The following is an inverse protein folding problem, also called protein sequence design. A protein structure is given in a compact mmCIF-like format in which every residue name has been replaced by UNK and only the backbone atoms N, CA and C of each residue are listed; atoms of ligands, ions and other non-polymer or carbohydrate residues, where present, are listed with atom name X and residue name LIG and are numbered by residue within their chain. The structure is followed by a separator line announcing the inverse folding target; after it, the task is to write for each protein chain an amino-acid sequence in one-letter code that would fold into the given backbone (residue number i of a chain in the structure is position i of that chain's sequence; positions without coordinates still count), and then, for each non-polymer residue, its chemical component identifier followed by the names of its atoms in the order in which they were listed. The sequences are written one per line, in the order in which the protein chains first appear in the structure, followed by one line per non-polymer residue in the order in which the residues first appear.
data_IF_505797252329
#
_entry.id   IF_505797252329
#
_cell.length_a   1.000
_cell.length_b   1.000
_cell.length_c   1.000
_cell.angle_alpha   90.00
_cell.angle_beta   90.00
_cell.angle_gamma   90.00
#
_symmetry.space_group_name_H-M   'P 1'
#
loop_
_entity.id
_entity.type
_entity.pdbx_description
1 polymer ?
#
# COMPACT_ATOMS: atom_id res chain seq x y z
N UNK A 1 -9.31 0.56 34.49
CA UNK A 1 -8.67 1.69 33.19
C UNK A 1 -7.64 1.03 32.27
N UNK A 2 -8.19 -0.36 31.96
CA UNK A 2 -8.98 -0.17 30.98
C UNK A 2 -9.02 0.93 29.30
N UNK A 3 -7.90 0.85 28.77
CA UNK A 3 -7.30 0.99 27.33
C UNK A 3 -6.60 0.08 27.15
N UNK A 4 -6.50 -1.39 27.28
CA UNK A 4 -5.58 -2.14 26.67
C UNK A 4 -6.37 -2.97 25.42
N UNK A 5 -6.57 -2.17 24.95
CA UNK A 5 -7.84 -2.12 23.73
C UNK A 5 -6.27 -2.62 22.44
N UNK A 6 -5.58 -3.65 22.34
CA UNK A 6 -4.87 -4.15 21.26
C UNK A 6 -4.62 -2.80 20.07
N UNK A 7 -3.35 -2.55 20.87
CA UNK A 7 -2.61 -1.24 19.74
C UNK A 7 -2.60 -2.31 18.67
N UNK A 8 -3.38 -2.93 17.86
CA UNK A 8 -2.60 -3.73 16.71
C UNK A 8 -1.05 -3.11 15.80
N UNK A 9 0.01 -3.17 16.60
CA UNK A 9 1.16 -2.66 16.33
C UNK A 9 1.13 -2.48 15.12
N UNK A 10 1.38 -1.66 13.87
CA UNK A 10 1.99 -2.16 12.61
C UNK A 10 3.16 -2.58 12.25
N UNK A 11 3.38 -3.96 12.30
CA UNK A 11 4.42 -4.75 11.69
C UNK A 11 5.00 -4.19 10.60
N UNK A 12 3.99 -4.32 9.45
CA UNK A 12 4.87 -3.89 8.27
C UNK A 12 3.97 -2.89 7.33
N UNK A 13 4.63 -1.83 7.05
CA UNK A 13 4.30 -0.83 6.28
C UNK A 13 4.67 -0.76 4.14
N UNK A 14 4.04 -0.77 3.86
CA UNK A 14 3.76 -0.40 2.39
C UNK A 14 4.15 0.75 1.75
N UNK A 15 4.67 1.52 1.37
CA UNK A 15 4.29 2.98 1.18
C UNK A 15 4.97 2.57 -0.55
N UNK A 16 3.75 3.53 -0.86
CA UNK A 16 3.84 3.56 -2.67
C UNK A 16 4.54 5.36 -2.77
N UNK A 17 4.98 5.54 -3.71
CA UNK A 17 5.56 6.84 -3.77
C UNK A 17 4.86 7.68 -5.09
N UNK A 18 3.49 8.48 -4.94
CA UNK A 18 3.28 9.28 -6.35
C UNK A 18 3.89 10.68 -6.31
N UNK A 19 3.86 11.33 -7.29
CA UNK A 19 4.19 12.40 -7.76
C UNK A 19 3.61 13.69 -6.69
N UNK A 20 2.67 13.47 -5.85
CA UNK A 20 1.97 14.55 -5.06
C UNK A 20 1.55 14.12 -3.60
N UNK A 21 1.03 12.61 -4.23
CA UNK A 21 0.36 11.70 -3.16
C UNK A 21 0.96 10.28 -2.86
N UNK A 22 1.30 9.86 -1.68
CA UNK A 22 1.84 8.68 -0.99
C UNK A 22 0.65 7.66 -0.26
N UNK A 23 0.63 6.67 -0.63
CA UNK A 23 -0.56 5.46 -0.31
C UNK A 23 0.60 4.76 0.38
N UNK A 24 -0.07 4.31 2.03
CA UNK A 24 0.76 4.01 2.95
C UNK A 24 -0.84 2.84 3.51
N UNK A 25 0.01 1.79 3.22
CA UNK A 25 -0.84 0.53 4.01
C UNK A 25 -0.08 -0.47 4.81
N UNK A 26 -0.54 -0.16 6.39
CA UNK A 26 0.19 -0.85 7.07
C UNK A 26 -0.96 -2.15 7.63
N UNK A 27 0.03 -3.37 7.90
CA UNK A 27 -0.65 -4.58 8.21
C UNK A 27 0.03 -5.00 9.82
N UNK A 28 -0.51 -5.64 10.58
CA UNK A 28 -0.26 -6.21 11.68
C UNK A 28 0.38 -7.24 11.74
N UNK A 29 0.91 -7.97 13.14
CA UNK A 29 1.64 -9.18 13.10
C UNK A 29 0.83 -10.23 12.63
N UNK A 30 -0.50 -10.14 12.25
CA UNK A 30 -1.07 -11.77 11.56
C UNK A 30 -1.81 -10.98 9.91
N UNK A 31 -1.20 -10.41 9.72
CA UNK A 31 -1.75 -9.85 8.23
C UNK A 31 -2.88 -8.97 7.71
N UNK A 32 -3.53 -8.61 9.09
CA UNK A 32 -4.72 -7.73 9.57
C UNK A 32 -4.40 -6.72 8.95
N UNK A 33 -4.92 -6.26 8.00
CA UNK A 33 -4.81 -4.29 7.49
C UNK A 33 -5.50 -3.47 8.80
N UNK A 34 -4.58 -2.56 9.21
CA UNK A 34 -4.57 -1.96 10.32
C UNK A 34 -4.40 -0.64 10.22
N UNK A 35 -3.76 -0.28 8.73
CA UNK A 35 -3.61 1.18 8.53
C UNK A 35 -3.94 1.32 6.87
N UNK A 36 -4.59 2.14 6.50
CA UNK A 36 -4.91 2.19 5.20
C UNK A 36 -4.69 3.81 4.54
N UNK A 37 -4.16 4.49 4.51
CA UNK A 37 -4.44 6.17 4.13
C UNK A 37 -3.72 6.93 2.94
N UNK A 38 -4.07 8.07 2.54
CA UNK A 38 -3.27 8.77 1.57
C UNK A 38 -2.77 9.60 2.45
N UNK A 39 -1.54 9.82 2.03
CA UNK A 39 -0.72 10.93 2.86
C UNK A 39 -0.07 11.71 1.45
N UNK A 40 -0.21 13.93 1.85
CA UNK A 40 1.15 14.29 1.37
C UNK A 40 2.55 14.21 1.55
N UNK A 41 3.56 14.60 0.86
CA UNK A 41 4.72 14.50 1.06
C UNK A 41 5.20 14.88 2.15
N UNK A 42 4.62 15.70 2.76
CA UNK A 42 5.40 16.86 3.98
C UNK A 42 4.50 15.90 5.12
N UNK A 43 3.90 15.18 5.13
CA UNK A 43 2.86 14.02 6.37
C UNK A 43 3.04 12.96 6.87
N UNK A 44 4.62 12.11 5.52
CA UNK A 44 5.21 10.98 5.43
C UNK A 44 5.71 10.70 6.68
N UNK A 45 6.56 11.57 7.08
CA UNK A 45 7.77 11.37 7.60
C UNK A 45 7.25 11.65 9.30
N UNK A 46 6.41 12.24 9.83
CA UNK A 46 5.22 12.41 10.91
C UNK A 46 4.70 11.62 11.16
N UNK A 47 4.11 11.22 10.40
CA UNK A 47 3.23 10.02 9.99
C UNK A 47 4.21 8.42 11.05
N UNK A 48 5.09 8.58 10.16
CA UNK A 48 5.30 6.84 10.05
C UNK A 48 6.59 7.15 11.45
N UNK A 49 7.14 8.53 12.18
CA UNK A 49 7.37 8.66 13.49
C UNK A 49 6.65 8.39 14.33
N UNK A 50 5.42 8.75 14.60
CA UNK A 50 4.27 8.30 15.73
C UNK A 50 3.92 6.66 15.44
N UNK A 51 4.83 5.53 14.49
CA UNK A 51 4.68 4.33 14.47
C UNK A 51 5.56 4.08 14.75
N UNK A 52 5.28 2.52 16.39
CA UNK A 52 6.61 1.95 16.78
C UNK A 52 7.67 1.45 15.20
N UNK A 53 9.13 1.50 15.65
CA UNK A 53 9.56 1.34 14.93
C UNK A 53 9.27 -0.52 13.65
N UNK A 54 9.36 -0.82 12.43
CA UNK A 54 8.47 -1.39 11.91
C UNK A 54 9.30 -1.37 10.58
N UNK A 55 9.04 -2.77 9.62
CA UNK A 55 9.46 -3.12 8.53
C UNK A 55 8.85 -2.06 7.28
N UNK A 56 9.36 -1.12 6.88
CA UNK A 56 8.98 0.17 5.18
C UNK A 56 9.43 -0.75 4.34
N UNK A 57 8.40 -1.19 3.37
CA UNK A 57 8.31 -1.77 1.94
C UNK A 57 8.27 -0.75 1.13
N UNK A 58 9.07 -0.24 0.22
CA UNK A 58 8.54 1.05 -0.81
C UNK A 58 9.24 0.45 -2.27
N UNK A 59 8.13 0.24 -2.86
CA UNK A 59 8.40 0.48 -4.33
C UNK A 59 9.51 1.51 -4.55
N UNK A 60 10.41 0.85 -5.80
CA UNK A 60 11.77 1.09 -6.07
C UNK A 60 11.51 2.16 -7.39
N UNK A 61 11.37 2.99 -6.82
CA UNK A 61 11.59 4.29 -8.36
C UNK A 61 12.42 5.59 -7.43
N UNK A 62 12.56 6.28 -8.95
CA UNK A 62 13.57 7.48 -8.72
C UNK A 62 13.78 8.13 -7.53
N UNK A 63 12.82 7.97 -6.47
CA UNK A 63 13.04 8.56 -5.16
C UNK A 63 12.85 7.75 -3.80
N UNK A 64 13.26 6.69 -4.08
CA UNK A 64 12.95 5.49 -3.32
C UNK A 64 13.87 5.29 -2.04
N UNK A 65 15.19 5.45 -2.99
CA UNK A 65 16.51 5.71 -2.29
C UNK A 65 16.70 6.92 -1.32
N UNK A 66 16.20 8.15 -1.61
CA UNK A 66 15.73 8.90 -0.52
C UNK A 66 15.06 8.87 0.25
N UNK A 67 13.75 8.52 0.23
CA UNK A 67 13.04 7.89 1.22
C UNK A 67 13.31 7.22 2.01
N UNK A 68 13.87 5.79 1.95
CA UNK A 68 14.31 4.88 2.36
C UNK A 68 15.58 5.35 3.50
N UNK A 69 16.62 6.20 2.86
CA UNK A 69 17.51 6.82 3.94
C UNK A 69 16.41 7.80 5.47
N UNK A 70 15.61 8.42 5.04
CA UNK A 70 14.75 9.47 5.75
C UNK A 70 13.72 7.99 6.61
N UNK A 71 13.53 7.43 6.59
CA UNK A 71 12.83 6.05 7.36
C UNK A 71 13.92 5.34 8.36
N UNK A 72 15.05 5.02 7.72
CA UNK A 72 16.02 4.42 8.24
C UNK A 72 16.53 5.55 9.66
N UNK A 73 16.91 6.91 9.19
CA UNK A 73 17.37 8.06 10.39
C UNK A 73 16.00 8.12 11.21
N UNK A 74 14.85 7.32 11.22
CA UNK A 74 13.91 7.69 12.17
C UNK A 74 13.42 6.42 12.82
N UNK A 75 14.40 5.40 12.33
CA UNK A 75 14.43 3.93 12.74
C UNK A 75 13.96 2.87 12.44
N UNK A 76 13.34 3.07 11.60
CA UNK A 76 12.53 1.62 10.75
C UNK A 76 13.10 0.77 10.03
N UNK A 77 13.20 -0.49 9.82
CA UNK A 77 13.74 -1.50 8.30
C UNK A 77 13.37 -0.94 7.67
N UNK A 78 14.02 -1.02 6.02
CA UNK A 78 13.54 -0.67 4.75
C UNK A 78 14.01 -1.58 3.94
N UNK A 79 12.89 -1.70 2.99
CA UNK A 79 13.32 -3.11 2.12
C UNK A 79 12.92 -2.01 0.97
N UNK A 80 13.54 -2.01 -0.20
CA UNK A 80 13.08 -1.42 -1.75
C UNK A 80 13.02 -2.82 -2.27
N UNK A 81 11.08 -2.49 -2.83
CA UNK A 81 11.09 -3.43 -3.97
C UNK A 81 10.99 -3.21 -5.12
N UNK A 82 11.39 -4.39 -6.23
CA UNK A 82 11.12 -4.13 -7.60
C UNK A 82 9.93 -3.80 -8.10
N UNK A 83 9.27 -2.67 -9.40
CA UNK A 83 8.56 -2.46 -9.64
C UNK A 83 7.59 -3.80 -9.56
N UNK A 84 7.88 -4.81 -10.47
CA UNK A 84 7.54 -6.02 -10.77
C UNK A 84 6.59 -6.84 -10.08
N UNK A 85 6.59 -6.49 -8.49
CA UNK A 85 6.43 -6.83 -7.33
C UNK A 85 5.07 -6.05 -7.09
N UNK A 86 5.03 -4.95 -7.71
CA UNK A 86 4.10 -4.01 -7.28
C UNK A 86 2.99 -3.94 -8.64
N UNK A 87 2.03 -4.97 -8.88
CA UNK A 87 0.98 -5.10 -9.70
C UNK A 87 0.38 -3.76 -10.05
N UNK A 88 0.88 -3.27 -10.89
CA UNK A 88 0.23 -1.99 -12.28
C UNK A 88 -0.86 -2.17 -12.45
N UNK A 89 -2.12 -1.48 -11.92
CA UNK A 89 -3.10 -1.31 -13.04
C UNK A 89 -3.32 -0.91 -14.25
N UNK A 90 -3.39 -1.19 -14.95
CA UNK A 90 -3.16 -0.63 -16.24
C UNK A 90 -4.68 -0.92 -16.84
N UNK A 91 -5.51 -0.15 -16.50
CA UNK A 91 -7.19 -0.31 -17.40
C UNK A 91 -6.97 0.45 -18.37
N UNK A 92 -6.47 0.12 -19.58
CA UNK A 92 -6.71 0.84 -20.94
C UNK A 92 -8.22 0.98 -21.22
N UNK A 93 -8.67 2.09 -21.22
CA UNK A 93 -10.40 2.12 -21.66
C UNK A 93 -10.26 2.90 -22.88
N UNK A 94 -9.70 2.75 -24.14
CA UNK A 94 -10.02 3.07 -25.08
C UNK A 94 -10.03 2.15 -26.81
N UNK A 95 -10.93 1.71 -26.98
CA UNK A 95 -11.31 1.67 -27.80
C UNK A 95 -12.65 0.93 -28.35
N UNK A 96 -13.03 1.60 -29.89
CA UNK A 96 -14.64 1.06 -30.34
C UNK A 96 -15.31 0.01 -30.71
N UNK A 97 -16.16 -0.29 -30.44
CA UNK A 97 -17.44 -1.02 -30.68
C UNK A 97 -16.90 -2.80 -31.63
N UNK A 98 -17.40 -3.51 -31.72
CA UNK A 98 -18.99 -3.74 -30.54
C UNK A 98 -19.18 -5.46 -30.51
N UNK A 99 -20.39 -5.55 -29.82
CA UNK A 99 -21.06 -6.87 -29.07
C UNK A 99 -21.18 -7.79 -29.89
N UNK A 100 -20.56 -9.07 -29.88
CA UNK A 100 -21.23 -10.23 -30.18
C UNK A 100 -21.11 -11.19 -29.10
N UNK A 101 -21.29 -11.69 -28.39
CA UNK A 101 -22.41 -13.24 -28.10
C UNK A 101 -21.57 -13.46 -26.78
N UNK A 102 -22.81 -13.44 -25.70
CA UNK A 102 -22.95 -14.90 -24.60
C UNK A 102 -22.06 -15.30 -23.61
N UNK A 103 -23.19 -15.31 -22.50
CA UNK A 103 -22.67 -16.20 -21.24
C UNK A 103 -22.96 -15.57 -20.11
N UNK A 104 -23.51 -16.65 -19.31
CA UNK A 104 -24.40 -16.59 -18.16
C UNK A 104 -23.69 -16.14 -16.77
N UNK A 105 -24.14 -15.67 -16.06
CA UNK A 105 -24.32 -14.93 -14.56
C UNK A 105 -23.49 -16.59 -13.28
N UNK A 106 -23.02 -15.61 -11.93
CA UNK A 106 -23.45 -15.05 -11.05
C UNK A 106 -23.13 -14.22 -10.04
N UNK A 107 -23.66 -13.26 -9.88
CA UNK A 107 -23.37 -11.84 -8.67
C UNK A 107 -21.84 -12.27 -7.87
N UNK A 108 -21.11 -11.09 -8.37
CA UNK A 108 -20.08 -10.90 -7.97
C UNK A 108 -20.46 -9.38 -7.10
N UNK A 109 -20.82 -9.55 -5.93
CA UNK A 109 -20.66 -8.24 -4.97
C UNK A 109 -20.49 -7.38 -5.43
N UNK A 110 -21.29 -6.34 -5.97
CA UNK A 110 -20.97 -4.95 -6.65
C UNK A 110 -19.70 -4.05 -5.66
N UNK A 111 -18.20 -4.29 -6.07
CA UNK A 111 -17.80 -3.45 -5.51
C UNK A 111 -17.61 -2.12 -6.15
N UNK A 112 -17.71 -0.92 -5.45
CA UNK A 112 -17.90 0.11 -6.26
C UNK A 112 -16.92 0.28 -7.07
N UNK A 113 -16.90 0.69 -8.38
CA UNK A 113 -15.95 0.96 -9.14
C UNK A 113 -15.12 2.57 -9.36
N UNK A 114 -15.61 2.65 -7.94
CA UNK A 114 -14.58 3.93 -7.41
C UNK A 114 -13.06 3.48 -6.58
N UNK A 115 -13.53 1.70 -6.48
CA UNK A 115 -11.61 1.20 -5.51
C UNK A 115 -10.83 1.14 -6.58
N UNK A 116 -10.68 1.83 -7.11
CA UNK A 116 -9.50 1.47 -7.90
C UNK A 116 -8.32 1.06 -6.98
N UNK A 117 -7.99 0.38 -6.28
CA UNK A 117 -7.02 -0.47 -5.27
C UNK A 117 -6.37 -1.36 -5.67
N UNK A 118 -5.09 -0.84 -6.02
CA UNK A 118 -3.96 -1.64 -5.84
C UNK A 118 -3.96 -2.99 -5.15
N UNK A 119 -3.39 -3.72 -5.74
CA UNK A 119 -3.90 -5.05 -4.14
C UNK A 119 -2.36 -4.39 -3.34
N UNK A 120 -2.83 -3.84 -2.33
CA UNK A 120 -1.72 -3.33 -1.71
C UNK A 120 -1.17 -4.85 -0.43
N UNK A 121 -2.21 -5.21 -0.47
CA UNK A 121 -1.93 -6.46 0.89
C UNK A 121 -0.42 -7.34 0.27
N UNK A 122 -0.70 -7.70 -1.33
CA UNK A 122 0.59 -8.49 -1.58
C UNK A 122 1.84 -7.91 -1.75
N UNK A 123 2.03 -6.68 -1.87
CA UNK A 123 3.27 -5.58 -1.71
C UNK A 123 4.02 -5.69 -0.44
N UNK A 124 2.79 -5.49 0.31
CA UNK A 124 2.86 -5.59 2.14
C UNK A 124 3.55 -6.65 2.96
N UNK A 125 2.70 -7.58 2.05
CA UNK A 125 3.39 -8.96 2.69
C UNK A 125 4.91 -9.87 1.89
N UNK A 126 5.02 -9.48 0.78
CA UNK A 126 6.53 -9.43 -0.08
C UNK A 126 7.54 -8.62 0.50
N UNK A 127 7.09 -7.10 1.34
CA UNK A 127 7.84 -6.87 2.12
C UNK A 127 8.06 -7.40 3.18
N UNK A 128 7.36 -8.02 4.20
CA UNK A 128 7.51 -9.55 5.13
C UNK A 128 8.15 -10.49 4.84
N UNK A 129 8.55 -10.36 3.44
CA UNK A 129 9.32 -11.80 2.96
C UNK A 129 10.57 -11.54 3.17
#
# INVERSE_FOLDING_TARGET
MSRELIMQEVAVVGLYLGKNVFQVHGIDAAGTVVVRKQLRRNHVLPFLEGLSPCLVGIEACASAHHWGRQLMAIGHEVRLMPPAYVKPHVKRGNDLAPNLGLGREPDQKRENPSSNRFSFSGAVQEAAA
#
